data_IF_853894496519
#
_entry.id   IF_853894496519
#
_cell.length_a   1.000
_cell.length_b   1.000
_cell.length_c   1.000
_cell.angle_alpha   90.00
_cell.angle_beta   90.00
_cell.angle_gamma   90.00
#
_symmetry.space_group_name_H-M   'P 1'
#
loop_
_entity.id
_entity.type
_entity.pdbx_description
1 polymer ?
#
# COMPACT_ATOMS: atom_id res chain seq x y z
N UNK A 1 -73.07 -11.79 52.82
CA UNK A 1 -71.64 -11.40 51.72
C UNK A 1 -72.24 -12.09 50.07
N UNK A 2 -72.68 -11.44 49.46
CA UNK A 2 -73.23 -12.25 48.20
C UNK A 2 -71.76 -12.71 47.27
N UNK A 3 -71.37 -13.94 46.76
CA UNK A 3 -70.34 -14.08 45.95
C UNK A 3 -70.77 -13.85 44.75
N UNK A 4 -69.86 -12.90 43.67
CA UNK A 4 -70.47 -12.60 42.58
C UNK A 4 -69.38 -13.55 41.86
N UNK A 5 -70.49 -14.90 40.98
CA UNK A 5 -69.93 -15.79 40.53
C UNK A 5 -69.99 -14.92 38.77
N UNK A 6 -68.78 -15.16 38.11
CA UNK A 6 -68.43 -14.63 36.62
C UNK A 6 -68.62 -15.82 35.75
N UNK A 7 -70.06 -15.09 35.11
CA UNK A 7 -70.49 -16.52 34.33
C UNK A 7 -69.84 -15.29 32.75
N UNK A 8 -68.51 -15.37 32.41
CA UNK A 8 -68.32 -15.07 31.06
C UNK A 8 -67.66 -16.30 30.25
N UNK A 9 -67.62 -16.34 28.96
CA UNK A 9 -67.39 -17.43 28.21
C UNK A 9 -65.40 -17.41 28.61
N UNK A 10 -65.05 -18.39 28.50
CA UNK A 10 -63.52 -18.99 29.23
C UNK A 10 -62.53 -18.23 27.69
N UNK A 11 -61.48 -17.48 28.23
CA UNK A 11 -60.67 -17.15 27.64
C UNK A 11 -59.99 -18.18 26.31
N UNK A 12 -60.19 -17.89 25.04
CA UNK A 12 -59.70 -18.88 24.41
C UNK A 12 -57.94 -18.91 24.06
N UNK A 13 -57.35 -20.11 24.61
CA UNK A 13 -55.80 -19.51 24.10
C UNK A 13 -55.53 -19.31 22.36
N UNK A 14 -54.46 -18.24 22.44
CA UNK A 14 -54.72 -17.85 20.71
C UNK A 14 -53.24 -19.32 20.65
N UNK A 15 -53.84 -19.96 19.21
CA UNK A 15 -53.23 -20.61 18.87
C UNK A 15 -51.41 -20.33 18.80
N UNK A 16 -50.70 -20.76 19.14
CA UNK A 16 -49.11 -20.35 18.97
C UNK A 16 -48.84 -20.88 17.26
N UNK A 17 -48.29 -19.66 16.28
CA UNK A 17 -48.13 -20.15 15.01
C UNK A 17 -46.93 -20.76 15.65
N UNK A 18 -46.32 -21.90 14.26
CA UNK A 18 -45.43 -22.81 14.77
C UNK A 18 -44.41 -22.05 14.14
N UNK A 19 -43.24 -21.88 14.55
CA UNK A 19 -42.13 -20.82 14.37
C UNK A 19 -41.28 -21.71 13.50
N UNK A 20 -41.45 -22.68 12.60
CA UNK A 20 -40.52 -23.24 12.29
C UNK A 20 -40.53 -23.55 10.89
N UNK A 21 -40.70 -22.37 9.62
CA UNK A 21 -40.54 -22.63 8.62
C UNK A 21 -39.54 -21.90 7.91
N UNK A 22 -39.29 -21.01 8.58
CA UNK A 22 -38.74 -19.34 7.75
C UNK A 22 -37.38 -19.84 7.97
N UNK A 23 -36.53 -20.33 9.00
CA UNK A 23 -35.45 -20.30 9.65
C UNK A 23 -34.58 -21.96 8.30
N UNK A 24 -35.57 -22.68 7.84
CA UNK A 24 -34.52 -23.32 7.27
C UNK A 24 -34.45 -22.89 5.57
N UNK A 25 -35.31 -22.16 5.33
CA UNK A 25 -35.62 -21.41 3.96
C UNK A 25 -34.62 -20.37 4.11
N UNK A 26 -34.21 -19.26 5.37
CA UNK A 26 -32.79 -18.62 5.53
C UNK A 26 -31.40 -19.20 5.54
N UNK A 27 -31.58 -20.15 6.17
CA UNK A 27 -30.50 -21.05 5.97
C UNK A 27 -30.53 -21.79 4.47
N UNK A 28 -30.65 -22.15 3.72
CA UNK A 28 -30.91 -22.79 2.46
C UNK A 28 -30.22 -21.49 1.59
N UNK A 29 -30.96 -20.10 1.64
CA UNK A 29 -30.86 -19.12 0.66
C UNK A 29 -29.06 -19.12 1.05
N UNK A 30 -28.60 -18.64 2.07
CA UNK A 30 -27.57 -18.39 2.61
C UNK A 30 -26.37 -19.62 2.60
N UNK A 31 -26.63 -20.92 2.18
CA UNK A 31 -25.79 -21.91 1.84
C UNK A 31 -25.73 -21.53 0.08
N UNK A 32 -26.76 -21.73 -0.38
CA UNK A 32 -26.93 -21.18 -1.99
C UNK A 32 -26.25 -19.97 -2.30
N UNK A 33 -26.28 -19.13 -1.64
CA UNK A 33 -25.33 -17.75 -1.93
C UNK A 33 -24.34 -17.91 -1.50
N UNK A 34 -23.66 -18.42 -0.52
CA UNK A 34 -22.13 -18.61 -0.25
C UNK A 34 -21.83 -20.04 -1.12
N UNK A 35 -22.28 -20.62 -2.01
CA UNK A 35 -21.67 -21.73 -3.08
C UNK A 35 -22.32 -21.10 -3.86
N UNK A 36 -22.89 -20.23 -4.27
CA UNK A 36 -22.83 -19.71 -5.71
C UNK A 36 -21.85 -18.33 -5.66
N UNK A 37 -21.53 -17.61 -4.45
CA UNK A 37 -20.76 -16.61 -4.49
C UNK A 37 -18.62 -17.05 -4.26
N UNK A 38 -18.82 -18.35 -3.30
CA UNK A 38 -17.04 -18.94 -3.58
C UNK A 38 -16.73 -18.96 -4.58
N UNK A 39 -17.06 -19.62 -5.84
CA UNK A 39 -16.23 -19.68 -7.34
C UNK A 39 -15.81 -17.96 -7.60
N UNK A 40 -17.26 -16.93 -7.42
CA UNK A 40 -16.57 -15.77 -7.71
C UNK A 40 -15.87 -15.05 -6.78
N UNK A 41 -15.91 -15.37 -5.33
CA UNK A 41 -14.89 -14.58 -4.43
C UNK A 41 -13.12 -15.03 -4.51
N UNK A 42 -13.56 -16.88 -5.07
CA UNK A 42 -11.99 -17.15 -5.42
C UNK A 42 -11.57 -16.42 -6.48
N UNK A 43 -12.23 -16.15 -7.64
CA UNK A 43 -11.93 -15.86 -8.82
C UNK A 43 -11.54 -14.04 -8.48
N UNK A 44 -11.88 -13.28 -8.01
CA UNK A 44 -11.47 -11.85 -7.63
C UNK A 44 -10.52 -11.80 -6.36
N UNK A 45 -9.90 -13.34 -5.66
CA UNK A 45 -8.80 -13.21 -4.82
C UNK A 45 -8.03 -13.60 -5.44
N UNK A 46 -8.54 -14.63 -7.05
CA UNK A 46 -7.32 -15.15 -7.81
C UNK A 46 -6.58 -13.70 -8.81
N UNK A 47 -7.80 -13.07 -8.75
CA UNK A 47 -7.19 -12.03 -9.69
C UNK A 47 -6.24 -11.10 -8.86
N UNK A 48 -6.30 -10.79 -7.38
CA UNK A 48 -5.40 -10.05 -6.79
C UNK A 48 -3.97 -10.64 -6.96
N UNK A 49 -3.92 -12.12 -7.52
CA UNK A 49 -2.97 -13.02 -7.12
C UNK A 49 -2.16 -13.05 -5.50
N UNK A 50 -2.66 -14.03 -5.24
CA UNK A 50 -1.64 -14.97 -3.42
C UNK A 50 -0.35 -14.58 -4.21
N UNK A 51 0.38 -13.89 -3.48
CA UNK A 51 2.22 -13.32 -3.82
C UNK A 51 2.62 -14.58 -2.75
N UNK A 52 3.51 -15.74 -3.20
CA UNK A 52 4.03 -16.61 -2.38
C UNK A 52 5.53 -16.25 -2.24
N UNK A 53 6.52 -16.21 -1.33
CA UNK A 53 7.50 -16.61 -1.50
C UNK A 53 8.75 -17.08 -2.67
N UNK A 54 8.01 -17.94 -3.29
CA UNK A 54 8.75 -18.63 -4.37
C UNK A 54 8.49 -17.39 -5.45
N UNK A 55 6.96 -16.56 -5.72
CA UNK A 55 6.85 -15.75 -6.68
C UNK A 55 8.31 -14.76 -6.24
N UNK A 56 8.54 -14.37 -5.27
CA UNK A 56 9.70 -13.00 -4.90
C UNK A 56 10.59 -13.89 -5.70
N UNK A 57 11.53 -14.92 -5.02
CA UNK A 57 12.71 -15.27 -5.81
C UNK A 57 12.81 -15.48 -7.34
N UNK A 58 11.62 -15.73 -7.90
CA UNK A 58 11.60 -15.80 -9.19
C UNK A 58 11.81 -14.54 -10.29
N UNK A 59 10.90 -13.58 -9.33
CA UNK A 59 11.14 -12.18 -9.95
C UNK A 59 12.41 -11.41 -9.85
N UNK A 60 12.72 -11.55 -8.38
CA UNK A 60 13.86 -10.78 -8.36
C UNK A 60 14.95 -11.79 -9.10
N UNK A 61 15.11 -12.84 -9.39
CA UNK A 61 16.11 -13.34 -10.16
C UNK A 61 15.74 -13.17 -11.57
N UNK A 62 14.68 -12.62 -12.27
CA UNK A 62 14.40 -12.37 -13.48
C UNK A 62 14.56 -10.86 -14.02
N UNK A 63 14.54 -9.56 -12.91
CA UNK A 63 14.85 -8.83 -12.88
C UNK A 63 16.61 -8.31 -12.79
N UNK A 64 17.39 -9.21 -12.14
CA UNK A 64 18.49 -8.96 -11.75
C UNK A 64 19.42 -9.49 -13.11
N UNK A 65 18.57 -10.37 -14.48
CA UNK A 65 19.37 -10.41 -15.98
C UNK A 65 19.36 -8.97 -16.41
N UNK A 66 18.35 -8.03 -16.14
CA UNK A 66 18.20 -6.50 -16.84
C UNK A 66 19.43 -6.03 -16.12
N UNK A 67 19.89 -4.86 -17.22
CA UNK A 67 21.25 -3.86 -16.23
C UNK A 67 20.54 -3.08 -16.56
N UNK A 68 19.76 -2.58 -16.18
CA UNK A 68 18.95 -1.47 -15.82
C UNK A 68 18.59 -1.01 -13.95
N UNK A 69 19.26 0.26 -14.05
CA UNK A 69 18.93 0.76 -12.66
C UNK A 69 17.42 0.38 -12.01
N UNK A 70 16.45 0.37 -12.69
CA UNK A 70 15.51 0.68 -12.42
C UNK A 70 14.72 -0.85 -11.90
N UNK A 71 15.58 -1.62 -12.79
CA UNK A 71 15.05 -3.85 -12.62
C UNK A 71 15.47 -3.87 -11.34
N UNK A 72 17.28 -3.17 -11.16
CA UNK A 72 17.50 -3.51 -9.37
C UNK A 72 17.21 -2.87 -8.72
N UNK A 73 16.40 -1.92 -8.15
CA UNK A 73 15.26 -1.21 -7.68
C UNK A 73 13.80 -2.16 -7.26
N UNK A 74 13.95 -2.37 -8.64
CA UNK A 74 12.62 -3.11 -8.73
C UNK A 74 12.78 -4.66 -7.38
N UNK A 75 13.60 -5.58 -8.16
CA UNK A 75 14.82 -6.02 -7.79
C UNK A 75 14.81 -6.06 -5.96
N UNK A 76 15.13 -4.98 -5.34
CA UNK A 76 15.39 -4.57 -4.29
C UNK A 76 14.11 -4.38 -3.60
N UNK A 77 13.13 -3.82 -4.08
CA UNK A 77 11.96 -3.68 -3.20
C UNK A 77 11.10 -4.65 -2.92
N UNK A 78 10.86 -5.91 -4.25
CA UNK A 78 10.84 -7.38 -3.69
C UNK A 78 11.13 -7.59 -2.86
N UNK A 79 12.39 -7.85 -2.30
CA UNK A 79 12.98 -8.43 -1.39
C UNK A 79 12.60 -7.65 0.22
N UNK A 80 12.07 -6.31 0.08
CA UNK A 80 11.71 -5.48 1.35
C UNK A 80 10.42 -6.66 2.05
N UNK A 81 9.76 -6.92 0.67
CA UNK A 81 7.95 -7.44 1.28
C UNK A 81 8.70 -8.30 1.80
N UNK A 82 9.38 -9.90 1.98
CA UNK A 82 10.20 -11.01 3.07
C UNK A 82 10.23 -10.22 4.51
N UNK A 83 10.25 -8.99 4.78
CA UNK A 83 10.37 -8.49 6.08
C UNK A 83 9.41 -8.38 7.34
N UNK A 84 9.53 -8.70 8.06
CA UNK A 84 8.35 -8.56 9.18
C UNK A 84 8.31 -6.85 9.58
N UNK A 85 7.60 -5.95 9.25
CA UNK A 85 8.12 -4.68 9.44
C UNK A 85 6.26 -4.33 9.84
N UNK A 86 6.53 -3.49 11.33
CA UNK A 86 5.12 -3.02 11.62
C UNK A 86 5.15 -1.42 11.11
N UNK A 87 4.09 -1.25 10.84
CA UNK A 87 3.80 0.47 10.39
C UNK A 87 3.88 1.38 11.47
N UNK A 88 4.71 1.59 11.56
CA UNK A 88 5.10 2.80 12.61
C UNK A 88 5.13 4.31 12.16
N UNK A 89 4.74 5.44 12.30
CA UNK A 89 5.02 7.01 11.47
C UNK A 89 5.27 7.53 12.88
N UNK A 90 5.90 6.90 13.97
CA UNK A 90 6.28 8.07 15.10
C UNK A 90 7.66 8.22 14.48
N UNK A 91 7.84 9.33 15.43
CA UNK A 91 9.56 10.35 14.78
C UNK A 91 10.24 9.71 15.98
N UNK A 92 11.73 9.31 15.55
CA UNK A 92 12.66 8.73 15.87
C UNK A 92 14.00 9.14 15.71
N UNK A 93 14.62 9.18 16.51
CA UNK A 93 16.19 10.38 16.57
C UNK A 93 17.14 9.37 15.67
N UNK A 94 17.64 8.96 15.16
CA UNK A 94 18.65 8.71 13.51
C UNK A 94 19.75 8.88 13.66
N UNK A 95 21.03 7.79 13.09
CA UNK A 95 21.96 8.57 12.90
C UNK A 95 22.16 9.10 11.40
N UNK A 96 23.10 9.90 11.19
CA UNK A 96 23.09 11.22 10.10
C UNK A 96 24.93 11.02 9.14
N UNK A 97 24.98 10.52 8.53
CA UNK A 97 24.17 10.01 7.30
C UNK A 97 23.72 8.52 7.46
N UNK A 98 23.36 7.62 6.91
CA UNK A 98 23.27 6.37 6.83
C UNK A 98 21.94 6.05 7.80
N UNK A 99 21.44 6.59 8.47
CA UNK A 99 20.17 6.32 9.60
C UNK A 99 19.13 5.98 9.11
N UNK A 100 18.99 4.66 10.14
CA UNK A 100 17.48 4.03 9.72
C UNK A 100 16.64 3.71 10.91
N UNK A 101 15.21 4.31 10.91
CA UNK A 101 14.66 3.38 12.07
C UNK A 101 14.77 1.82 12.42
N UNK A 102 14.39 1.49 13.34
CA UNK A 102 14.56 0.17 14.06
C UNK A 102 13.89 -0.87 12.53
N UNK A 103 14.79 -2.16 12.24
CA UNK A 103 14.41 -2.88 11.36
C UNK A 103 13.29 -3.74 11.45
N UNK A 104 12.28 -3.65 12.98
CA UNK A 104 11.01 -4.14 12.31
C UNK A 104 9.91 -3.25 12.49
N UNK A 105 10.36 -2.14 12.28
CA UNK A 105 9.58 -0.49 12.13
C UNK A 105 9.53 -0.13 10.83
N UNK A 106 8.54 0.44 10.13
CA UNK A 106 8.73 2.00 8.86
C UNK A 106 7.74 2.21 8.57
N UNK A 107 7.10 2.91 7.47
CA UNK A 107 5.87 3.26 6.84
C UNK A 107 6.60 2.97 4.89
N UNK A 108 5.43 3.54 4.45
CA UNK A 108 5.65 4.02 3.09
C UNK A 108 7.07 4.38 2.10
N UNK A 109 7.68 5.22 3.22
CA UNK A 109 8.70 5.72 2.55
C UNK A 109 10.22 5.05 3.19
N UNK A 110 10.14 4.39 4.18
CA UNK A 110 10.89 3.31 4.29
C UNK A 110 11.39 2.06 3.71
N UNK A 111 9.77 1.98 2.93
CA UNK A 111 10.40 1.05 1.73
C UNK A 111 11.25 1.58 0.47
N UNK A 112 10.93 2.43 -0.18
CA UNK A 112 11.48 3.00 -1.12
C UNK A 112 12.69 3.65 -0.18
N UNK A 113 13.37 4.10 0.69
CA UNK A 113 14.39 4.66 1.17
C UNK A 113 15.69 3.62 1.24
N UNK A 114 15.15 2.58 2.14
CA UNK A 114 15.56 1.03 2.05
C UNK A 114 15.89 0.51 0.86
N UNK A 115 14.92 0.87 -0.30
CA UNK A 115 15.36 0.15 -1.70
C UNK A 115 16.32 0.61 -2.40
N UNK A 116 16.60 2.29 -1.88
CA UNK A 116 17.42 2.99 -2.50
C UNK A 116 19.15 2.64 -1.97
N UNK A 117 18.99 2.69 -0.32
CA UNK A 117 19.86 1.95 0.31
C UNK A 117 20.85 1.10 0.00
N UNK A 118 20.08 -0.49 -0.35
CA UNK A 118 20.15 -1.69 -0.78
C UNK A 118 21.12 -1.30 -2.37
N UNK A 119 21.28 -0.02 -3.17
CA UNK A 119 22.25 0.15 -3.17
C UNK A 119 22.62 1.17 -4.08
N UNK A 120 22.96 1.45 -2.61
CA UNK A 120 24.05 2.04 -2.01
C UNK A 120 23.70 4.20 -2.40
N UNK A 121 22.50 4.23 -2.23
CA UNK A 121 21.67 5.44 -2.17
C UNK A 121 21.72 5.62 -1.12
N UNK A 122 21.58 6.74 -0.26
CA UNK A 122 21.23 7.34 0.94
C UNK A 122 20.49 8.39 0.60
N UNK A 123 19.17 8.21 0.58
CA UNK A 123 17.83 8.94 0.10
C UNK A 123 18.15 10.15 1.53
N UNK A 124 18.09 9.73 3.02
CA UNK A 124 18.51 10.66 3.78
C UNK A 124 19.72 11.55 3.58
N UNK A 125 20.58 11.51 3.86
CA UNK A 125 21.67 12.45 3.46
C UNK A 125 21.84 13.45 1.89
N UNK A 126 21.06 13.12 1.04
CA UNK A 126 20.70 13.20 -0.42
C UNK A 126 19.42 14.45 -0.35
N UNK A 127 18.16 14.24 0.27
CA UNK A 127 17.48 15.24 0.96
C UNK A 127 17.54 16.03 1.65
N UNK A 128 18.59 15.74 2.94
CA UNK A 128 19.10 16.80 3.74
C UNK A 128 19.61 17.79 3.00
N UNK A 129 20.71 17.34 2.18
CA UNK A 129 21.83 18.32 1.79
C UNK A 129 21.25 19.06 0.91
N UNK A 130 20.25 18.68 -0.16
CA UNK A 130 19.44 19.33 -1.09
C UNK A 130 18.81 20.78 -0.20
N UNK A 131 18.04 19.89 0.72
CA UNK A 131 17.37 21.15 2.07
C UNK A 131 18.04 21.92 2.62
N UNK A 132 19.08 21.50 2.90
CA UNK A 132 20.23 22.47 3.66
C UNK A 132 20.50 23.93 2.68
N UNK A 133 20.54 23.78 1.11
CA UNK A 133 20.33 24.92 0.43
C UNK A 133 19.15 25.37 -0.14
N UNK A 134 18.12 24.55 0.03
CA UNK A 134 16.73 25.21 -0.80
C UNK A 134 15.57 24.25 0.19
N UNK A 135 15.91 25.32 1.41
CA UNK A 135 14.54 24.32 2.26
C UNK A 135 13.59 25.13 1.92
N UNK A 136 13.04 26.45 0.93
CA UNK A 136 11.86 27.41 0.97
C UNK A 136 11.12 26.33 -0.15
N UNK A 137 11.57 25.84 -1.20
CA UNK A 137 11.23 25.23 -1.83
C UNK A 137 10.41 23.74 -1.90
N UNK A 138 10.69 23.47 -0.32
CA UNK A 138 10.24 22.26 -0.26
C UNK A 138 8.94 22.70 0.65
N UNK A 139 8.24 21.33 0.90
CA UNK A 139 6.87 21.56 1.26
C UNK A 139 7.31 22.43 2.95
N UNK A 140 6.53 23.74 3.43
CA UNK A 140 6.16 23.95 4.22
C UNK A 140 5.08 24.12 5.38
N UNK A 141 4.83 22.57 5.08
CA UNK A 141 3.61 22.37 5.67
C UNK A 141 3.11 21.65 7.25
N UNK A 142 4.75 21.57 7.95
CA UNK A 142 4.73 21.12 9.45
C UNK A 142 5.61 22.33 9.91
N UNK A 143 5.48 23.66 9.92
CA UNK A 143 5.70 25.20 10.32
C UNK A 143 7.55 24.79 11.14
N UNK A 144 8.19 24.28 10.18
CA UNK A 144 9.89 24.23 10.57
C UNK A 144 10.52 25.15 10.21
N UNK A 145 11.40 25.90 10.63
CA UNK A 145 12.53 26.94 10.40
C UNK A 145 13.70 26.28 9.92
N UNK A 146 13.54 25.31 9.37
CA UNK A 146 14.83 24.38 8.97
C UNK A 146 15.24 22.89 8.72
N UNK A 147 15.94 22.24 7.98
CA UNK A 147 15.77 21.16 8.10
C UNK A 147 16.36 20.15 9.32
N UNK A 148 15.50 18.33 8.69
CA UNK A 148 15.40 17.95 10.05
C UNK A 148 15.85 16.39 9.53
N UNK A 149 17.37 16.14 10.15
CA UNK A 149 17.78 14.80 9.12
C UNK A 149 16.79 13.81 9.69
N UNK A 150 16.04 13.39 10.66
CA UNK A 150 15.43 12.35 11.21
C UNK A 150 14.08 12.24 10.59
N UNK A 151 13.45 12.84 10.11
CA UNK A 151 12.02 13.16 9.16
C UNK A 151 12.03 13.56 8.34
N UNK A 152 12.74 14.23 7.51
CA UNK A 152 12.34 14.60 6.47
C UNK A 152 12.32 13.88 4.98
N UNK A 153 13.38 13.16 5.48
CA UNK A 153 13.30 12.06 4.08
C UNK A 153 12.24 11.00 4.07
N UNK A 154 11.48 11.00 5.11
CA UNK A 154 10.71 10.31 5.49
C UNK A 154 9.03 10.57 5.01
N UNK A 155 9.66 12.18 4.86
CA UNK A 155 8.08 12.94 4.58
C UNK A 155 7.84 12.58 2.97
N UNK A 156 6.89 12.49 2.19
CA UNK A 156 6.34 11.88 1.05
C UNK A 156 6.05 12.86 -0.07
N UNK A 157 5.83 14.15 0.36
CA UNK A 157 6.41 15.72 0.17
C UNK A 157 7.32 15.72 -0.49
N UNK A 158 8.45 15.39 0.28
CA UNK A 158 9.63 16.11 0.60
C UNK A 158 10.05 15.36 -0.34
N UNK A 159 10.09 13.67 -0.64
CA UNK A 159 10.96 13.12 -1.73
C UNK A 159 10.24 13.45 -3.08
N UNK A 160 9.23 13.60 -2.96
CA UNK A 160 8.32 14.17 -4.47
C UNK A 160 8.96 15.30 -5.12
N UNK A 161 9.43 16.33 -3.86
CA UNK A 161 10.37 17.56 -4.43
C UNK A 161 11.76 16.73 -4.79
N UNK A 162 12.06 16.06 -4.17
CA UNK A 162 13.42 15.84 -4.22
C UNK A 162 13.65 15.23 -5.71
N UNK A 163 12.61 14.03 -5.83
CA UNK A 163 12.46 13.30 -7.17
C UNK A 163 12.25 14.06 -8.39
N UNK A 164 11.57 15.35 -8.60
CA UNK A 164 11.08 15.97 -9.69
C UNK A 164 12.45 17.03 -9.86
N UNK A 165 13.50 17.28 -8.94
CA UNK A 165 14.59 17.89 -8.61
C UNK A 165 15.81 17.29 -9.48
N UNK A 166 15.96 16.01 -8.69
CA UNK A 166 17.37 15.25 -9.40
C UNK A 166 16.76 14.26 -10.38
N UNK A 167 15.38 13.68 -10.73
CA UNK A 167 15.20 12.69 -11.55
C UNK A 167 13.99 13.12 -12.65
N UNK A 168 13.58 12.34 -13.27
CA UNK A 168 12.96 12.73 -14.57
C UNK A 168 11.66 12.45 -14.00
N UNK A 169 10.80 13.46 -13.51
CA UNK A 169 9.06 13.60 -13.64
C UNK A 169 8.54 13.38 -14.85
N UNK A 170 7.89 11.84 -14.44
CA UNK A 170 6.65 11.24 -15.38
C UNK A 170 5.86 12.37 -15.82
N UNK A 171 4.83 13.07 -16.27
CA UNK A 171 3.55 13.59 -16.70
C UNK A 171 2.49 12.67 -16.70
N UNK A 172 1.78 13.15 -15.64
CA UNK A 172 0.38 12.19 -15.44
C UNK A 172 -0.46 12.91 -16.36
N UNK A 173 -1.03 12.12 -17.51
CA UNK A 173 -2.47 12.91 -18.27
C UNK A 173 -3.61 13.86 -17.71
N UNK A 174 -4.00 14.24 -18.16
CA UNK A 174 -5.68 14.29 -17.31
C UNK A 174 -6.77 13.41 -17.80
N UNK A 175 -6.29 12.71 -18.60
CA UNK A 175 -7.09 11.02 -19.16
C UNK A 175 -6.60 10.00 -18.22
N UNK A 176 -5.57 10.28 -17.23
CA UNK A 176 -4.71 9.25 -15.81
C UNK A 176 -3.82 8.50 -16.23
N UNK A 177 -3.62 7.95 -15.72
CA UNK A 177 -2.03 7.52 -16.05
C UNK A 177 -1.88 6.09 -16.97
N UNK A 178 -1.47 5.79 -17.52
CA UNK A 178 -1.23 5.29 -18.92
C UNK A 178 -0.26 3.83 -18.61
N UNK A 179 -0.34 2.44 -18.81
CA UNK A 179 0.44 1.81 -17.95
C UNK A 179 1.47 1.52 -18.76
N UNK A 180 1.93 1.62 -19.53
CA UNK A 180 3.57 2.05 -20.35
C UNK A 180 4.58 3.06 -20.43
N UNK A 181 3.50 4.32 -19.74
CA UNK A 181 4.17 5.29 -19.46
C UNK A 181 5.21 4.44 -18.24
N UNK A 182 5.02 3.19 -17.25
CA UNK A 182 5.70 3.06 -15.72
C UNK A 182 6.78 2.34 -16.43
N UNK A 183 8.02 2.16 -16.06
CA UNK A 183 8.90 1.19 -16.26
C UNK A 183 9.27 0.71 -14.46
N UNK A 184 9.89 -0.80 -14.43
CA UNK A 184 9.98 -1.06 -13.29
C UNK A 184 11.20 -0.23 -12.60
N UNK A 185 11.02 -0.14 -11.29
CA UNK A 185 11.83 0.78 -10.03
C UNK A 185 11.01 2.43 -10.38
N UNK A 186 10.16 2.98 -11.10
CA UNK A 186 9.50 3.73 -11.02
C UNK A 186 8.69 4.23 -9.74
N UNK A 187 9.19 5.29 -9.42
CA UNK A 187 8.32 5.45 -7.93
C UNK A 187 7.62 6.73 -8.00
N UNK A 188 6.39 6.10 -7.40
CA UNK A 188 5.73 6.68 -7.65
C UNK A 188 4.14 7.22 -6.49
N UNK A 189 3.45 8.27 -6.27
CA UNK A 189 3.25 9.23 -5.06
C UNK A 189 1.40 8.74 -5.75
N UNK A 190 0.75 8.72 -4.27
CA UNK A 190 -1.08 8.93 -4.46
C UNK A 190 -1.20 9.45 -3.30
N UNK A 191 -2.62 9.80 -3.27
CA UNK A 191 -3.19 10.43 -2.48
C UNK A 191 -4.10 9.39 -2.33
N UNK A 192 -4.37 8.97 -0.74
CA UNK A 192 -5.05 8.15 -0.40
C UNK A 192 -7.07 8.53 -0.25
N UNK A 193 -7.61 7.87 -0.31
CA UNK A 193 -9.04 8.78 0.08
C UNK A 193 -9.25 9.40 1.44
N UNK A 194 -8.55 8.84 2.54
CA UNK A 194 -8.30 10.07 3.69
C UNK A 194 -7.55 10.82 3.47
N UNK A 195 -6.88 11.19 2.37
CA UNK A 195 -6.29 12.66 1.87
C UNK A 195 -4.75 12.57 2.44
N UNK A 196 -4.45 11.37 3.34
CA UNK A 196 -2.66 11.19 3.06
C UNK A 196 -2.18 10.74 2.01
N UNK A 197 -0.96 11.09 1.95
CA UNK A 197 -0.20 10.78 0.69
C UNK A 197 0.34 9.47 1.12
N UNK A 198 0.91 8.96 0.43
CA UNK A 198 1.39 7.44 0.25
C UNK A 198 2.43 7.79 -1.12
N UNK A 199 3.62 6.33 -1.13
CA UNK A 199 4.63 6.24 -2.54
C UNK A 199 4.90 4.69 -1.67
N UNK A 200 5.01 4.62 -3.36
CA UNK A 200 5.95 2.99 -3.64
C UNK A 200 6.99 2.98 -4.92
N UNK A 201 7.00 1.59 -5.10
CA UNK A 201 8.17 1.47 -6.03
C UNK A 201 7.21 0.60 -7.29
N UNK A 202 7.52 0.68 -8.41
CA UNK A 202 6.94 -0.09 -9.19
C UNK A 202 7.94 -1.34 -9.57
N UNK A 203 6.96 -2.64 -9.74
CA UNK A 203 7.50 -4.00 -9.88
C UNK A 203 6.83 -4.38 -10.63
N UNK A 204 7.16 -5.78 -11.72
CA UNK A 204 6.55 -6.75 -12.39
C UNK A 204 5.28 -7.51 -11.45
N UNK A 205 4.20 -7.52 -12.44
CA UNK A 205 3.39 -8.52 -11.30
C UNK A 205 3.70 -10.31 -11.48
N UNK A 206 3.49 -11.33 -10.36
CA UNK A 206 3.98 -12.31 -9.93
C UNK A 206 3.99 -13.31 -11.42
N UNK A 207 4.46 -13.96 -11.52
CA UNK A 207 4.67 -15.45 -12.53
C UNK A 207 4.46 -14.91 -13.95
N UNK A 208 3.06 -15.48 -14.67
CA UNK A 208 2.49 -14.86 -15.92
C UNK A 208 2.19 -14.16 -15.85
N UNK A 209 1.86 -12.85 -14.99
CA UNK A 209 1.63 -11.93 -14.83
C UNK A 209 2.71 -10.51 -15.13
N UNK A 210 3.95 -11.01 -15.20
CA UNK A 210 4.95 -10.24 -15.34
C UNK A 210 5.00 -8.89 -16.08
N UNK A 211 4.21 -9.15 -16.83
CA UNK A 211 4.53 -7.43 -17.99
C UNK A 211 2.94 -6.92 -17.64
N UNK A 212 2.44 -6.90 -16.55
CA UNK A 212 1.91 -5.78 -15.50
C UNK A 212 2.71 -5.20 -14.55
N UNK A 213 2.09 -3.81 -14.40
CA UNK A 213 2.99 -3.26 -13.42
C UNK A 213 2.15 -3.23 -12.25
N UNK A 214 2.58 -3.61 -10.94
CA UNK A 214 2.27 -3.77 -9.88
C UNK A 214 3.37 -2.94 -8.68
N UNK A 215 2.98 -2.69 -7.59
CA UNK A 215 3.37 -2.23 -6.84
C UNK A 215 4.34 -2.41 -5.30
N UNK A 216 5.39 -2.46 -5.08
CA UNK A 216 5.48 -2.78 -3.50
C UNK A 216 6.04 -1.49 -2.84
N UNK A 217 4.82 -1.30 -1.74
CA UNK A 217 4.07 -0.12 -0.76
C UNK A 217 4.35 -0.66 0.73
N UNK A 218 3.85 0.10 1.57
CA UNK A 218 3.58 -0.06 2.89
C UNK A 218 2.33 0.48 3.35
N UNK A 219 1.09 0.05 3.29
CA UNK A 219 -0.04 0.70 3.89
C UNK A 219 -0.50 0.68 5.07
N UNK A 220 0.26 0.03 6.20
CA UNK A 220 -0.11 -1.07 7.05
C UNK A 220 -0.01 -1.88 7.48
N UNK A 221 0.13 -2.84 7.01
CA UNK A 221 0.36 -4.16 7.50
C UNK A 221 2.05 -4.76 7.04
N UNK A 222 2.84 -3.88 6.98
CA UNK A 222 4.18 -4.09 6.40
C UNK A 222 3.83 -4.11 5.01
N UNK A 223 5.04 -4.54 4.23
CA UNK A 223 5.69 -4.30 2.98
C UNK A 223 5.21 -5.28 2.16
N UNK A 224 4.14 -4.93 0.76
CA UNK A 224 3.57 -6.05 0.04
C UNK A 224 3.70 -5.15 -0.88
N UNK A 225 3.73 -6.44 -1.95
CA UNK A 225 3.67 -6.39 -3.68
C UNK A 225 2.07 -7.13 -4.01
N UNK A 226 1.63 -5.74 -4.45
CA UNK A 226 0.54 -5.58 -4.62
C UNK A 226 0.09 -4.90 -6.27
N UNK A 227 -1.13 -5.12 -6.50
CA UNK A 227 -1.75 -4.79 -7.72
C UNK A 227 -2.63 -4.04 -7.64
N UNK A 228 -1.98 -2.77 -7.50
CA UNK A 228 -2.52 -1.55 -6.65
C UNK A 228 -2.38 -0.26 -7.54
N UNK A 229 -1.28 0.09 -8.45
CA UNK A 229 -0.63 0.92 -9.09
C UNK A 229 -1.65 1.78 -9.32
N UNK A 230 -3.05 1.54 -10.07
CA UNK A 230 -4.12 2.38 -10.17
C UNK A 230 -5.17 2.64 -9.71
N UNK A 231 -5.30 2.28 -8.08
CA UNK A 231 -6.03 2.39 -7.20
C UNK A 231 -6.19 3.44 -6.47
N UNK A 232 -5.52 4.12 -6.10
CA UNK A 232 -5.68 5.47 -6.03
C UNK A 232 -5.29 7.14 -6.64
N UNK A 233 -5.76 7.90 -6.52
CA UNK A 233 -5.49 9.09 -7.49
C UNK A 233 -3.55 9.34 -7.43
N UNK A 234 -2.91 9.01 -8.35
CA UNK A 234 -1.65 9.30 -8.45
C UNK A 234 -0.95 11.01 -8.29
N UNK A 235 -0.58 11.49 -7.85
CA UNK A 235 -0.04 12.82 -7.21
C UNK A 235 1.52 12.98 -8.25
N UNK A 236 2.35 12.08 -8.22
CA UNK A 236 3.53 11.93 -8.94
C UNK A 236 3.68 10.28 -9.26
N UNK A 237 4.75 10.44 -10.43
CA UNK A 237 5.87 9.35 -11.26
C UNK A 237 6.86 10.03 -11.40
N UNK A 238 7.90 9.46 -10.74
CA UNK A 238 9.31 10.15 -10.57
C UNK A 238 10.18 8.69 -11.21
N UNK A 239 11.32 9.04 -12.13
CA UNK A 239 12.35 7.74 -12.13
C UNK A 239 13.90 8.44 -11.65
N UNK A 240 14.43 8.08 -10.70
CA UNK A 240 15.52 8.50 -10.15
C UNK A 240 16.56 7.53 -10.08
N UNK A 241 17.82 7.61 -10.88
CA UNK A 241 19.00 6.71 -10.57
C UNK A 241 20.26 6.85 -10.01
N UNK A 242 19.81 7.67 -9.19
CA UNK A 242 21.09 8.37 -7.63
C UNK A 242 22.14 8.86 -8.53
N UNK A 243 22.19 9.75 -9.66
CA UNK A 243 23.13 10.59 -10.38
C UNK A 243 21.85 12.10 -9.54
N UNK A 244 23.15 12.27 -9.02
CA UNK A 244 23.13 14.20 -9.40
C UNK A 244 23.58 15.02 -10.31
#
# INVERSE_FOLDING_TARGET
MNRIEYIGPRPQKKPHKPWGGGWLMILLVVVAVTFVAKPFIAQLWAERGEVTELNVEESVAWLTKGDSFGNELAAVALERTREDVTYDPAYYKISFPNGDVPAGKGVCTDVVIRSYRALGIDLQQLVHEDMQNNFRIYPQIWGLKGPDTNIDHRRVPNLQRYFSRFGTEIVIPESGPQAEAFKYGDVVAWRLPHGATHIGVVVPGPAERRDEKWIVHNIGSGPKWENQLFDYQMIGHYRFNGSQ
#
